data_IF_482914336852
#
_entry.id   IF_482914336852
#
_cell.length_a   1.000
_cell.length_b   1.000
_cell.length_c   1.000
_cell.angle_alpha   90.00
_cell.angle_beta   90.00
_cell.angle_gamma   90.00
#
_symmetry.space_group_name_H-M   'P 1'
#
loop_
_entity.id
_entity.type
_entity.pdbx_description
1 polymer ?
#
# COMPACT_ATOMS: atom_id res chain seq x y z
N UNK A 1 11.05 -21.24 14.69
CA UNK A 1 10.91 -19.85 15.80
C UNK A 1 9.64 -19.16 15.10
N UNK A 2 7.83 -19.75 15.23
CA UNK A 2 7.08 -19.17 14.26
C UNK A 2 6.44 -17.32 14.43
N UNK A 3 6.69 -16.73 13.87
CA UNK A 3 6.28 -15.06 14.26
C UNK A 3 4.79 -15.07 13.98
N UNK A 4 3.89 -15.09 14.84
CA UNK A 4 2.78 -14.53 14.84
C UNK A 4 2.50 -13.30 14.44
N UNK A 5 2.29 -13.61 12.43
CA UNK A 5 1.44 -12.31 11.82
C UNK A 5 -0.43 -12.14 12.94
N UNK A 6 -0.33 -11.25 13.53
CA UNK A 6 -1.60 -11.22 14.30
C UNK A 6 -2.19 -10.23 13.11
N UNK A 7 -3.25 -10.05 12.64
CA UNK A 7 -4.19 -9.36 11.59
C UNK A 7 -4.48 -8.09 12.30
N UNK A 8 -4.68 -6.95 12.44
CA UNK A 8 -4.74 -5.94 12.89
C UNK A 8 -6.16 -4.97 13.08
N UNK A 9 -7.55 -5.41 13.68
CA UNK A 9 -8.37 -5.02 13.75
C UNK A 9 -8.73 -3.88 13.98
N UNK A 10 -9.18 -2.67 13.46
CA UNK A 10 -9.47 -1.58 13.64
C UNK A 10 -10.88 -1.34 14.32
N UNK A 11 -11.32 -1.46 15.06
CA UNK A 11 -12.53 -1.00 16.34
C UNK A 11 -12.74 0.05 15.77
N UNK A 12 -13.95 -0.06 14.51
CA UNK A 12 -14.90 1.21 14.43
C UNK A 12 -15.88 1.91 15.23
N UNK A 13 -15.70 2.24 16.28
CA UNK A 13 -17.21 2.12 17.32
C UNK A 13 -18.08 3.56 16.99
N UNK A 14 -19.07 3.31 16.31
CA UNK A 14 -20.42 3.82 15.66
C UNK A 14 -20.80 5.04 16.94
N UNK A 15 -20.23 5.96 16.25
CA UNK A 15 -20.85 7.67 17.26
C UNK A 15 -21.88 7.70 16.89
N UNK A 16 -23.05 7.33 17.43
CA UNK A 16 -24.39 7.70 17.40
C UNK A 16 -24.59 9.59 17.91
N UNK A 17 -25.30 9.97 16.77
CA UNK A 17 -25.68 11.21 16.59
C UNK A 17 -25.45 11.96 17.76
N UNK A 18 -25.33 12.73 18.83
CA UNK A 18 -25.91 14.26 19.03
C UNK A 18 -24.99 15.09 19.34
N UNK A 19 -26.00 16.33 18.65
CA UNK A 19 -25.23 18.04 18.52
C UNK A 19 -24.64 18.12 19.61
N UNK A 20 -23.18 18.38 19.95
CA UNK A 20 -22.64 19.82 20.59
C UNK A 20 -21.37 19.39 19.91
N UNK A 21 -20.55 20.91 19.76
CA UNK A 21 -19.39 20.92 19.26
C UNK A 21 -18.22 21.00 20.52
N UNK A 22 -17.59 19.79 20.41
CA UNK A 22 -16.86 19.57 21.13
C UNK A 22 -16.06 19.34 20.02
N UNK A 23 -14.71 20.24 20.24
CA UNK A 23 -13.29 20.09 20.34
C UNK A 23 -12.78 18.82 20.57
N UNK A 24 -12.80 18.24 19.95
CA UNK A 24 -11.96 16.62 20.14
C UNK A 24 -10.48 16.70 19.79
N UNK A 25 -9.77 17.30 20.83
CA UNK A 25 -8.54 16.91 20.72
C UNK A 25 -8.02 16.10 21.18
N UNK A 26 -8.16 15.29 19.82
CA UNK A 26 -7.73 13.89 20.01
C UNK A 26 -6.31 13.34 20.41
N UNK A 27 -5.84 13.24 21.68
CA UNK A 27 -4.65 13.15 21.87
C UNK A 27 -4.61 11.24 21.39
N UNK A 28 -3.95 11.28 20.51
CA UNK A 28 -3.51 9.74 19.98
C UNK A 28 -2.50 9.74 21.09
N UNK A 29 -2.67 8.09 21.80
CA UNK A 29 -1.30 7.98 22.90
C UNK A 29 -0.67 6.72 21.69
N UNK A 30 0.42 7.35 21.69
CA UNK A 30 1.31 7.06 20.69
C UNK A 30 1.98 5.73 21.42
N UNK A 31 1.85 4.44 20.90
CA UNK A 31 2.01 3.17 21.34
C UNK A 31 3.43 2.58 20.75
N UNK A 32 4.00 2.07 21.32
CA UNK A 32 5.56 1.82 21.44
C UNK A 32 5.45 0.87 19.96
N UNK A 33 4.14 0.08 20.00
CA UNK A 33 4.52 -0.48 18.37
C UNK A 33 4.65 0.43 17.21
N UNK A 34 3.80 1.19 17.17
CA UNK A 34 3.57 2.27 16.18
C UNK A 34 4.73 3.50 16.09
N UNK A 35 5.60 3.18 16.78
CA UNK A 35 7.01 3.98 17.53
C UNK A 35 8.27 3.36 16.14
N UNK A 36 7.75 1.89 16.76
CA UNK A 36 8.67 0.33 15.94
C UNK A 36 8.33 0.44 14.30
N UNK A 37 6.97 0.47 13.91
CA UNK A 37 6.49 0.57 12.49
C UNK A 37 7.24 1.46 11.69
N UNK A 38 7.07 2.96 12.23
CA UNK A 38 7.44 4.11 12.10
C UNK A 38 8.66 4.12 11.45
N UNK A 39 9.92 3.53 12.55
CA UNK A 39 11.23 3.62 12.48
C UNK A 39 11.21 2.32 11.36
N UNK A 40 10.76 1.70 11.47
CA UNK A 40 11.28 0.21 10.51
C UNK A 40 10.61 1.08 8.70
N UNK A 41 9.67 1.46 8.97
CA UNK A 41 9.14 2.22 7.32
C UNK A 41 10.20 2.98 6.72
N UNK A 42 11.05 4.02 8.05
CA UNK A 42 11.60 5.36 7.63
C UNK A 42 12.81 4.39 7.16
N UNK A 43 13.26 3.19 7.74
CA UNK A 43 14.81 2.29 7.65
C UNK A 43 14.30 1.69 5.99
N UNK A 44 13.19 1.12 5.87
CA UNK A 44 12.85 1.14 4.25
C UNK A 44 12.89 2.10 3.09
N UNK A 45 12.59 3.05 3.63
CA UNK A 45 12.79 4.33 2.35
C UNK A 45 13.86 4.56 2.45
N UNK A 46 14.57 4.60 3.00
CA UNK A 46 15.67 5.36 2.55
C UNK A 46 16.41 4.07 1.63
N UNK A 47 16.36 3.07 1.51
CA UNK A 47 16.86 1.84 0.88
C UNK A 47 15.83 2.07 -0.58
N UNK A 48 14.99 2.30 -0.70
CA UNK A 48 14.22 2.41 -1.95
C UNK A 48 13.95 3.90 -2.93
N UNK A 49 14.62 4.38 -2.30
CA UNK A 49 14.82 6.02 -2.80
C UNK A 49 15.48 5.94 -4.26
N UNK A 50 17.05 4.89 -4.20
CA UNK A 50 17.77 5.28 -5.44
C UNK A 50 16.82 4.15 -6.44
N UNK A 51 16.73 2.94 -6.14
CA UNK A 51 15.71 2.35 -7.10
C UNK A 51 14.17 2.76 -7.53
N UNK A 52 14.11 3.63 -7.12
CA UNK A 52 12.72 5.08 -7.20
C UNK A 52 12.98 5.69 -8.17
N UNK A 53 14.14 6.38 -7.85
CA UNK A 53 14.66 7.85 -9.01
C UNK A 53 14.90 6.96 -10.25
N UNK A 54 15.67 5.69 -10.15
CA UNK A 54 16.17 4.70 -11.11
C UNK A 54 14.62 4.33 -12.25
N UNK A 55 13.95 3.58 -11.48
CA UNK A 55 12.63 3.54 -12.40
C UNK A 55 11.88 4.66 -12.56
N UNK A 56 11.70 5.46 -11.60
CA UNK A 56 11.08 6.71 -12.19
C UNK A 56 11.72 7.70 -13.39
N UNK A 57 13.04 7.70 -13.64
CA UNK A 57 13.16 8.23 -14.81
C UNK A 57 13.70 6.92 -16.02
N UNK A 58 13.38 6.21 -15.62
CA UNK A 58 13.69 4.84 -16.66
C UNK A 58 12.14 4.65 -17.42
N UNK A 59 11.38 5.26 -16.44
CA UNK A 59 9.80 5.37 -17.35
C UNK A 59 9.29 7.13 -17.69
N UNK A 60 9.53 8.01 -17.41
CA UNK A 60 10.04 8.92 -17.64
C UNK A 60 9.75 9.19 -19.39
N UNK A 61 8.36 9.84 -19.43
CA UNK A 61 8.32 9.99 -21.46
C UNK A 61 8.22 8.72 -22.24
N UNK A 62 8.13 7.65 -21.48
CA UNK A 62 7.76 6.11 -22.20
C UNK A 62 6.26 5.79 -21.65
N UNK A 63 5.79 5.05 -22.72
CA UNK A 63 3.94 4.65 -23.01
C UNK A 63 4.40 3.41 -21.55
N UNK A 64 3.38 3.79 -20.85
CA UNK A 64 3.37 2.39 -19.83
C UNK A 64 3.56 1.06 -20.88
N UNK A 65 4.69 0.09 -20.53
CA UNK A 65 5.23 -1.21 -21.04
C UNK A 65 3.69 -2.28 -21.52
N UNK A 66 3.17 -1.69 -22.24
CA UNK A 66 2.20 -2.97 -22.85
C UNK A 66 2.30 -4.19 -22.66
N UNK A 67 1.84 -4.91 -21.32
CA UNK A 67 2.00 -6.20 -21.03
C UNK A 67 0.88 -6.38 -22.08
N UNK A 68 1.39 -7.20 -23.68
CA UNK A 68 0.53 -7.66 -24.46
C UNK A 68 1.00 -8.96 -24.06
N UNK A 69 -0.42 -9.25 -23.44
CA UNK A 69 -1.50 -10.55 -23.09
C UNK A 69 -2.62 -10.93 -23.80
N UNK A 70 -2.91 -12.02 -23.94
CA UNK A 70 -4.03 -12.52 -24.66
C UNK A 70 -5.13 -12.21 -23.08
N UNK A 71 -5.60 -11.44 -23.84
CA UNK A 71 -7.18 -10.80 -22.93
C UNK A 71 -7.75 -12.34 -22.36
N UNK A 72 -7.62 -13.40 -22.35
CA UNK A 72 -8.43 -14.62 -21.81
C UNK A 72 -7.90 -14.80 -20.59
N UNK A 73 -6.84 -14.04 -20.18
CA UNK A 73 -6.10 -14.30 -18.42
C UNK A 73 -6.95 -13.06 -18.07
N UNK A 74 -7.50 -12.99 -16.68
CA UNK A 74 -8.28 -12.00 -16.15
C UNK A 74 -6.45 -11.69 -14.99
N UNK A 75 -5.60 -12.87 -14.92
CA UNK A 75 -4.54 -12.45 -14.43
C UNK A 75 -3.03 -12.58 -15.19
N UNK A 76 -2.10 -11.84 -14.73
CA UNK A 76 -0.96 -11.91 -14.75
C UNK A 76 0.36 -12.65 -13.46
N UNK A 77 0.76 -13.60 -14.04
CA UNK A 77 1.67 -14.33 -13.12
C UNK A 77 3.13 -13.26 -13.40
N UNK A 78 3.99 -12.50 -12.54
CA UNK A 78 5.17 -12.26 -12.55
C UNK A 78 6.14 -12.72 -11.68
N UNK A 79 6.97 -13.41 -12.19
CA UNK A 79 8.20 -13.95 -11.24
C UNK A 79 9.66 -13.03 -10.76
N UNK A 80 9.56 -12.19 -9.61
CA UNK A 80 10.12 -11.74 -9.24
C UNK A 80 11.31 -12.16 -8.45
N UNK A 81 12.77 -12.25 -8.69
CA UNK A 81 13.66 -12.67 -8.50
C UNK A 81 14.11 -11.63 -7.05
N UNK A 82 14.22 -12.31 -5.76
CA UNK A 82 14.87 -11.83 -4.35
C UNK A 82 16.36 -12.15 -4.46
N UNK A 83 17.30 -11.83 -4.53
CA UNK A 83 18.99 -12.31 -3.79
C UNK A 83 18.95 -11.51 -2.28
N UNK A 84 19.94 -11.57 -1.80
CA UNK A 84 20.20 -11.19 -0.42
C UNK A 84 21.19 -9.59 -0.49
N UNK A 85 21.25 -9.11 -2.08
CA UNK A 85 21.91 -8.06 -2.13
C UNK A 85 21.15 -7.19 -2.48
N UNK A 86 19.54 -7.37 -2.58
CA UNK A 86 18.95 -6.34 -3.34
C UNK A 86 17.39 -6.80 -1.62
N UNK A 87 17.29 -5.80 -1.12
CA UNK A 87 15.68 -6.29 -0.13
C UNK A 87 14.85 -6.36 -0.98
N UNK A 88 13.42 -6.92 -0.76
CA UNK A 88 12.32 -7.43 -1.61
C UNK A 88 11.17 -6.48 -1.59
N UNK A 89 11.42 -5.05 -0.74
CA UNK A 89 11.32 -3.95 -1.15
C UNK A 89 11.89 -3.33 -1.94
N UNK A 90 13.14 -3.11 -2.39
CA UNK A 90 13.98 -2.82 -3.31
C UNK A 90 13.99 -3.63 -4.66
N UNK A 91 13.58 -4.89 -4.56
CA UNK A 91 12.81 -5.42 -6.10
C UNK A 91 11.86 -5.27 -6.91
N UNK A 92 10.49 -4.87 -5.73
CA UNK A 92 9.54 -4.10 -5.95
C UNK A 92 9.72 -2.85 -6.41
N UNK A 93 10.27 -1.89 -6.03
CA UNK A 93 9.98 -0.82 -6.36
C UNK A 93 10.73 -0.79 -7.92
N UNK A 94 11.79 -1.29 -7.88
CA UNK A 94 12.80 -1.74 -9.20
C UNK A 94 11.84 -2.13 -10.41
N UNK A 95 10.51 -2.60 -10.10
CA UNK A 95 9.41 -3.42 -10.91
C UNK A 95 8.40 -2.30 -10.84
N UNK A 96 8.46 -1.28 -10.37
CA UNK A 96 6.92 -0.02 -10.04
C UNK A 96 6.09 -0.73 -8.91
N UNK A 97 6.33 -1.74 -8.28
CA UNK A 97 5.34 -1.82 -7.28
C UNK A 97 5.95 -1.02 -5.89
N UNK A 98 4.99 -0.66 -5.29
CA UNK A 98 5.06 -0.24 -3.82
C UNK A 98 4.58 -0.84 -2.68
N UNK A 99 5.29 -1.41 -1.81
CA UNK A 99 4.73 -2.38 -1.18
C UNK A 99 3.76 -2.37 -0.19
N UNK A 100 2.88 -2.48 0.36
CA UNK A 100 1.99 -2.49 1.47
C UNK A 100 2.10 -2.47 3.22
N UNK A 101 2.93 -3.15 3.31
CA UNK A 101 3.87 -3.27 4.62
C UNK A 101 5.47 -3.67 4.21
N UNK A 102 5.95 -3.33 5.81
CA UNK A 102 7.15 -3.87 5.71
C UNK A 102 7.83 -4.59 5.46
N UNK A 103 7.01 -6.07 6.25
CA UNK A 103 6.87 -7.18 6.55
C UNK A 103 8.20 -8.05 5.39
N UNK A 104 9.21 -8.78 6.14
CA UNK A 104 9.72 -9.64 5.06
C UNK A 104 9.15 -10.31 3.50
N UNK A 105 7.83 -10.73 3.99
CA UNK A 105 6.59 -11.01 2.96
C UNK A 105 5.41 -10.26 2.88
N UNK A 106 5.65 -9.00 2.42
CA UNK A 106 4.03 -8.13 1.72
C UNK A 106 3.67 -8.73 0.90
N UNK A 107 1.78 -9.34 1.66
CA UNK A 107 0.99 -10.41 0.90
C UNK A 107 0.48 -9.12 -0.17
N UNK A 108 1.03 -8.10 -0.29
CA UNK A 108 0.18 -6.93 -1.32
C UNK A 108 1.25 -6.06 -1.42
N UNK A 109 1.01 -5.66 -3.66
CA UNK A 109 2.12 -4.52 -3.57
C UNK A 109 1.01 -3.91 -4.49
N UNK A 110 1.27 -2.43 -4.60
CA UNK A 110 0.53 -1.82 -5.42
C UNK A 110 1.46 -1.04 -6.00
N UNK A 111 0.92 -0.76 -7.73
CA UNK A 111 1.36 -0.33 -8.68
C UNK A 111 1.78 1.51 -8.60
N UNK A 112 2.93 1.58 -8.47
CA UNK A 112 3.63 3.13 -8.49
C UNK A 112 2.63 3.84 -9.47
N UNK A 113 2.54 3.98 -10.18
CA UNK A 113 1.43 4.66 -11.37
C UNK A 113 -0.05 4.52 -10.40
N UNK A 114 0.06 3.55 -10.64
CA UNK A 114 -1.83 3.84 -9.59
C UNK A 114 -1.65 4.60 -8.58
N UNK A 115 -0.49 4.52 -7.72
CA UNK A 115 -0.27 5.62 -6.75
C UNK A 115 -0.35 6.98 -6.82
N UNK A 116 0.89 6.57 -8.38
CA UNK A 116 0.53 8.29 -8.57
C UNK A 116 -0.42 9.05 -9.26
N UNK A 117 -1.42 8.18 -9.99
CA UNK A 117 -2.79 8.62 -10.50
C UNK A 117 -3.40 9.17 -9.11
N UNK A 118 -3.47 7.66 -8.08
CA UNK A 118 -4.45 8.34 -6.94
C UNK A 118 -4.15 9.38 -6.13
N UNK A 119 -2.75 9.66 -6.22
CA UNK A 119 -2.62 11.05 -5.57
C UNK A 119 -3.08 12.02 -5.98
N UNK A 120 -3.26 12.17 -7.50
CA UNK A 120 -4.01 13.51 -8.05
C UNK A 120 -4.95 13.28 -8.13
N UNK A 121 -6.19 12.05 -7.74
CA UNK A 121 -7.23 11.68 -7.69
C UNK A 121 -7.85 12.46 -6.32
N UNK A 122 -6.48 12.03 -5.08
CA UNK A 122 -7.45 12.57 -3.53
C UNK A 122 -7.37 13.74 -3.76
N UNK A 123 -6.45 14.56 -4.23
CA UNK A 123 -6.55 15.95 -4.35
C UNK A 123 -7.86 16.72 -4.58
N UNK A 124 -8.44 15.68 -5.58
CA UNK A 124 -10.25 16.37 -6.39
C UNK A 124 -11.40 15.36 -5.28
N UNK A 125 -11.25 14.53 -4.33
CA UNK A 125 -11.74 13.79 -3.45
C UNK A 125 -11.09 13.25 -2.33
N UNK A 126 -11.89 12.91 -1.41
CA UNK A 126 -11.23 12.85 0.33
C UNK A 126 -11.95 11.16 0.13
N UNK A 127 -12.96 10.40 -0.61
CA UNK A 127 -14.02 9.53 -0.24
C UNK A 127 -13.36 8.46 -1.24
N UNK A 128 -11.93 8.71 -1.83
CA UNK A 128 -11.44 7.88 -3.37
C UNK A 128 -10.40 6.76 -2.79
N UNK A 129 -10.33 6.35 -1.87
CA UNK A 129 -9.74 5.57 -1.09
C UNK A 129 -10.78 4.57 -0.99
N UNK A 130 -11.94 5.11 0.00
CA UNK A 130 -12.58 4.06 0.48
C UNK A 130 -13.92 3.96 -1.36
N UNK A 131 -14.36 4.49 -1.74
CA UNK A 131 -14.75 4.09 -3.23
C UNK A 131 -13.77 3.16 -3.95
N UNK A 132 -12.58 3.20 -4.07
CA UNK A 132 -11.74 2.32 -4.73
C UNK A 132 -11.57 1.40 -3.80
N UNK A 133 -11.43 0.90 -2.57
CA UNK A 133 -11.03 -0.17 -1.75
C UNK A 133 -12.38 -1.06 -1.72
N UNK A 134 -13.38 -0.22 -1.58
CA UNK A 134 -15.05 -1.09 -1.92
C UNK A 134 -15.06 -1.89 -3.72
N UNK A 135 -14.88 -0.99 -4.41
CA UNK A 135 -14.58 -1.23 -5.78
C UNK A 135 -13.90 -2.45 -6.08
N UNK A 136 -12.24 -2.25 -5.48
CA UNK A 136 -11.64 -3.95 -5.77
C UNK A 136 -12.50 -4.99 -5.39
N UNK A 137 -12.77 -4.66 -3.82
CA UNK A 137 -13.15 -6.20 -3.12
C UNK A 137 -14.90 -6.40 -3.92
N UNK A 138 -15.21 -5.72 -4.41
CA UNK A 138 -16.86 -6.14 -5.37
C UNK A 138 -16.17 -6.57 -6.19
N UNK A 139 -15.29 -5.97 -6.99
CA UNK A 139 -14.47 -6.77 -8.42
C UNK A 139 -14.24 -8.07 -7.93
N UNK A 140 -13.22 -8.12 -7.16
CA UNK A 140 -12.43 -9.44 -7.04
C UNK A 140 -13.36 -10.41 -6.20
N UNK A 141 -14.18 -10.19 -5.24
CA UNK A 141 -15.56 -11.08 -4.78
C UNK A 141 -16.95 -11.79 -5.82
N UNK A 142 -16.93 -10.65 -6.86
CA UNK A 142 -17.68 -11.10 -7.88
C UNK A 142 -17.12 -12.59 -8.60
N UNK A 143 -15.63 -12.60 -8.73
CA UNK A 143 -15.27 -13.25 -9.30
C UNK A 143 -15.16 -14.83 -8.59
N UNK A 144 -14.90 -14.65 -7.14
CA UNK A 144 -14.92 -15.80 -6.50
C UNK A 144 -13.73 -15.88 -5.58
N UNK A 145 -12.98 -14.38 -6.35
CA UNK A 145 -12.03 -14.25 -5.48
C UNK A 145 -12.21 -13.36 -3.78
N UNK A 146 -11.79 -13.99 -2.59
CA UNK A 146 -12.15 -13.25 -1.14
C UNK A 146 -10.48 -13.35 -0.74
N UNK A 147 -10.04 -12.08 0.06
CA UNK A 147 -8.93 -12.03 1.17
C UNK A 147 -9.07 -12.81 1.99
N UNK A 148 -8.60 -13.94 2.57
CA UNK A 148 -8.55 -14.64 4.07
C UNK A 148 -6.91 -14.45 4.50
N UNK A 149 -7.78 -14.54 5.52
CA UNK A 149 -6.26 -14.26 6.67
C UNK A 149 -5.77 -15.82 6.95
N UNK A 150 -4.64 -16.39 7.83
CA UNK A 150 -4.34 -17.24 7.94
C UNK A 150 -4.92 -18.55 8.66
N UNK A 151 -6.11 -17.63 9.05
CA UNK A 151 -7.43 -18.12 10.12
C UNK A 151 -8.37 -18.79 8.53
N UNK A 152 -8.43 -18.71 7.40
CA UNK A 152 -8.82 -19.51 6.53
C UNK A 152 -10.22 -18.13 6.63
N UNK A 153 -10.67 -17.05 7.43
CA UNK A 153 -11.96 -16.05 7.37
C UNK A 153 -11.98 -14.91 6.50
N UNK A 154 -12.90 -14.89 5.60
CA UNK A 154 -12.94 -13.49 5.24
C UNK A 154 -12.72 -12.14 5.61
N UNK A 155 -11.68 -11.44 4.90
CA UNK A 155 -11.08 -10.48 5.49
C UNK A 155 -11.64 -8.72 5.34
N UNK A 156 -12.93 -8.72 6.10
CA UNK A 156 -13.38 -7.30 5.35
C UNK A 156 -12.59 -6.07 5.18
N UNK A 157 -13.20 -5.22 4.04
CA UNK A 157 -12.34 -4.21 3.26
C UNK A 157 -10.62 -4.57 3.94
N UNK A 158 -10.79 -6.01 2.68
CA UNK A 158 -9.12 -6.21 2.64
C UNK A 158 -8.16 -5.11 1.74
N UNK A 159 -8.43 -4.47 1.08
CA UNK A 159 -7.55 -3.32 0.19
C UNK A 159 -7.32 -1.95 0.94
N UNK A 160 -8.65 -1.82 1.94
CA UNK A 160 -8.34 -0.44 1.93
C UNK A 160 -6.92 0.00 3.71
N UNK A 161 -6.69 -0.73 4.22
CA UNK A 161 -5.64 -0.87 5.22
C UNK A 161 -4.31 -0.63 4.49
N UNK A 162 -4.33 -1.76 3.67
CA UNK A 162 -2.98 -1.86 2.91
C UNK A 162 -3.06 -0.45 1.83
N UNK A 163 -3.95 0.09 1.01
CA UNK A 163 -3.90 1.15 0.32
C UNK A 163 -3.48 2.04 1.08
N UNK A 164 -4.23 2.41 2.10
CA UNK A 164 -3.55 3.96 2.81
C UNK A 164 -2.54 3.96 3.14
N UNK A 165 -2.25 2.79 3.75
CA UNK A 165 -0.48 2.26 3.71
C UNK A 165 0.41 2.97 3.14
N UNK A 166 0.13 2.15 2.05
CA UNK A 166 1.10 2.36 0.50
C UNK A 166 0.99 3.76 -0.02
N UNK A 167 -0.49 4.53 0.22
CA UNK A 167 -0.27 5.98 -0.27
C UNK A 167 0.11 6.66 1.01
N UNK A 168 0.14 6.44 1.90
CA UNK A 168 1.16 7.79 3.10
C UNK A 168 2.53 7.79 2.97
N UNK A 169 3.22 6.40 2.95
CA UNK A 169 4.54 5.86 2.72
C UNK A 169 4.90 6.43 1.59
N UNK A 170 4.25 6.45 0.30
CA UNK A 170 4.95 6.87 -1.23
C UNK A 170 4.64 7.83 -0.88
N UNK A 171 3.81 9.17 0.00
CA UNK A 171 4.01 10.42 -0.23
C UNK A 171 5.13 10.85 0.11
N UNK A 172 5.52 10.00 1.42
CA UNK A 172 6.64 10.41 2.28
C UNK A 172 8.44 10.13 1.48
N UNK A 173 7.85 8.86 0.76
CA UNK A 173 9.06 8.83 -0.37
C UNK A 173 9.16 9.79 -1.12
N UNK A 174 8.19 10.33 -2.21
CA UNK A 174 8.22 11.54 -3.22
C UNK A 174 8.89 12.95 -2.09
N UNK A 175 8.30 13.23 -1.33
CA UNK A 175 9.19 14.39 -0.27
C UNK A 175 10.84 14.01 -0.05
N UNK A 176 10.66 12.50 0.51
CA UNK A 176 12.27 12.47 0.24
C UNK A 176 13.24 12.63 -0.53
N UNK A 177 12.76 12.04 -1.85
CA UNK A 177 12.98 12.02 -3.24
C UNK A 177 13.54 13.80 -3.27
N UNK A 178 12.35 14.47 -3.48
CA UNK A 178 12.74 16.41 -4.04
C UNK A 178 13.36 16.86 -2.93
N UNK A 179 13.92 16.18 -1.58
CA UNK A 179 15.12 16.65 -0.68
C UNK A 179 16.55 16.12 -1.35
N UNK A 180 16.60 15.41 -2.23
CA UNK A 180 17.54 14.94 -3.12
C UNK A 180 17.84 15.16 -4.32
N UNK A 181 16.95 15.95 -5.07
CA UNK A 181 17.49 16.83 -6.26
C UNK A 181 17.72 18.02 -5.70
#
# INVERSE_FOLDING_TARGET
MELEEELFTIDNEEASSSNAAVECTCITHVTDKSISLCASWKAVIWTIIDPFIKYMSAMLGKPLPILQFPLSSCFLSINILSCDCSSLPQTLISHGLFPTTVSRRPWMAVSVELLSFYCALFECSCDAINVLAAALNTYYSRRGFCMTNPKGTTVKDPFHCGLSQAMQWYAILQVEVEKQV
#
